data_IF_759322265651
#
_entry.id   IF_759322265651
#
_cell.length_a   1.000
_cell.length_b   1.000
_cell.length_c   1.000
_cell.angle_alpha   90.00
_cell.angle_beta   90.00
_cell.angle_gamma   90.00
#
_symmetry.space_group_name_H-M   'P 1'
#
loop_
_entity.id
_entity.type
_entity.pdbx_description
1 polymer ?
#
# COMPACT_ATOMS: atom_id res chain seq x y z
N UNK A 1 20.30 -67.57 -35.06
CA UNK A 1 19.09 -67.62 -36.70
C UNK A 1 17.84 -67.25 -35.62
N UNK A 2 17.47 -65.98 -35.37
CA UNK A 2 16.27 -65.35 -35.65
C UNK A 2 14.72 -66.19 -34.55
N UNK A 3 14.71 -65.50 -33.77
CA UNK A 3 13.73 -64.98 -33.22
C UNK A 3 13.57 -64.68 -31.74
N UNK A 4 13.13 -63.51 -31.41
CA UNK A 4 12.07 -62.85 -31.68
C UNK A 4 10.34 -62.52 -31.22
N UNK A 5 10.63 -61.95 -29.81
CA UNK A 5 9.33 -60.79 -29.64
C UNK A 5 8.24 -61.32 -28.44
N UNK A 6 8.42 -60.66 -27.47
CA UNK A 6 7.24 -60.29 -27.08
C UNK A 6 6.47 -60.89 -25.61
N UNK A 7 5.47 -60.67 -24.87
CA UNK A 7 4.64 -61.40 -23.64
C UNK A 7 5.76 -61.50 -22.46
N UNK A 8 4.88 -60.54 -21.61
CA UNK A 8 4.11 -59.83 -20.69
C UNK A 8 4.39 -58.90 -20.10
N UNK A 9 4.94 -57.78 -19.92
CA UNK A 9 3.83 -56.65 -19.16
C UNK A 9 2.87 -56.93 -18.38
N UNK A 10 3.43 -56.63 -17.55
CA UNK A 10 2.38 -56.28 -16.03
C UNK A 10 3.67 -56.76 -14.62
N UNK A 11 3.49 -55.26 -14.15
CA UNK A 11 4.01 -55.21 -12.35
C UNK A 11 5.00 -54.47 -12.33
N UNK A 12 5.21 -53.24 -12.96
CA UNK A 12 5.66 -52.29 -12.55
C UNK A 12 4.84 -50.77 -12.29
N UNK A 13 3.56 -50.95 -12.10
CA UNK A 13 2.56 -50.05 -11.50
C UNK A 13 3.21 -49.64 -10.11
N UNK A 14 4.18 -48.79 -9.67
CA UNK A 14 3.99 -48.12 -8.15
C UNK A 14 4.20 -47.48 -8.35
N UNK A 15 4.24 -46.41 -7.78
CA UNK A 15 4.66 -45.06 -7.21
C UNK A 15 5.88 -44.21 -8.12
N UNK A 16 5.38 -43.88 -9.27
CA UNK A 16 5.34 -42.31 -9.35
C UNK A 16 4.47 -41.29 -9.13
N UNK A 17 4.23 -41.24 -7.93
CA UNK A 17 3.50 -40.35 -7.77
C UNK A 17 3.97 -39.05 -7.90
N UNK A 18 3.68 -37.92 -8.53
CA UNK A 18 4.09 -36.79 -9.08
C UNK A 18 4.33 -35.82 -7.96
N UNK A 19 5.71 -35.62 -7.83
CA UNK A 19 6.21 -34.73 -7.21
C UNK A 19 5.88 -33.28 -7.76
N UNK A 20 4.78 -32.74 -8.46
CA UNK A 20 4.54 -31.70 -8.41
C UNK A 20 3.17 -30.81 -7.91
N UNK A 21 3.15 -31.33 -6.42
CA UNK A 21 1.95 -31.09 -5.83
C UNK A 21 2.73 -30.41 -4.14
N UNK A 22 3.64 -29.26 -4.38
CA UNK A 22 4.49 -29.04 -3.36
C UNK A 22 5.31 -27.37 -3.49
N UNK A 23 5.17 -26.51 -4.93
CA UNK A 23 5.56 -25.04 -4.89
C UNK A 23 4.52 -24.22 -5.41
N UNK A 24 3.35 -24.56 -5.42
CA UNK A 24 1.93 -23.40 -5.14
C UNK A 24 2.18 -23.08 -3.69
N UNK A 25 3.68 -22.57 -3.27
CA UNK A 25 3.30 -21.28 -2.20
C UNK A 25 2.52 -20.16 -2.73
N UNK A 26 1.49 -19.50 -1.78
CA UNK A 26 0.46 -18.59 -2.59
C UNK A 26 1.86 -17.80 -2.74
N UNK A 27 2.10 -17.08 -3.97
CA UNK A 27 3.19 -15.96 -4.05
C UNK A 27 2.00 -15.28 -3.19
N UNK A 28 2.56 -14.56 -1.86
CA UNK A 28 1.90 -13.72 -0.86
C UNK A 28 1.90 -12.60 -2.18
N UNK A 29 0.73 -12.15 -2.44
CA UNK A 29 0.51 -11.40 -3.41
C UNK A 29 1.98 -10.32 -3.93
N UNK A 30 2.67 -10.61 -4.56
CA UNK A 30 3.96 -9.70 -4.32
C UNK A 30 3.24 -8.45 -4.49
N UNK A 31 3.86 -7.61 -3.59
CA UNK A 31 2.58 -6.22 -3.29
C UNK A 31 3.52 -5.49 -4.62
N UNK A 32 2.47 -5.51 -5.45
CA UNK A 32 2.42 -4.32 -6.72
C UNK A 32 3.58 -2.95 -6.54
N UNK A 33 4.65 -3.42 -7.07
CA UNK A 33 5.74 -1.83 -6.45
C UNK A 33 5.33 -0.74 -6.65
N UNK A 34 4.28 -0.32 -7.82
CA UNK A 34 3.89 0.70 -8.13
C UNK A 34 2.41 1.25 -7.19
N UNK A 35 1.91 0.14 -6.14
CA UNK A 35 0.38 0.90 -5.22
C UNK A 35 1.01 1.02 -4.26
N UNK A 36 1.22 2.21 -3.66
CA UNK A 36 1.04 2.90 -2.56
C UNK A 36 -0.09 2.30 -1.38
N UNK A 37 0.44 1.53 -0.13
CA UNK A 37 -0.29 1.24 1.48
C UNK A 37 -1.18 2.33 1.21
N UNK A 38 -2.31 1.63 1.48
CA UNK A 38 -3.93 2.60 1.78
C UNK A 38 -4.01 3.59 2.76
N UNK A 39 -3.06 3.48 3.56
CA UNK A 39 -2.52 4.63 4.69
C UNK A 39 -2.15 5.88 4.46
N UNK A 40 -1.16 5.32 3.28
CA UNK A 40 -0.35 6.22 2.36
C UNK A 40 -1.04 7.06 1.41
N UNK A 41 -2.12 6.62 0.48
CA UNK A 41 -2.77 7.08 0.19
C UNK A 41 -3.85 7.93 0.68
N UNK A 42 -4.48 7.37 1.64
CA UNK A 42 -5.87 8.05 2.44
C UNK A 42 -5.19 9.49 3.26
N UNK A 43 -3.91 9.49 3.49
CA UNK A 43 -2.97 10.49 3.83
C UNK A 43 -2.88 11.75 2.56
N UNK A 44 -2.33 11.08 1.59
CA UNK A 44 -2.66 12.02 0.22
C UNK A 44 -3.99 13.06 -0.24
N UNK A 45 -4.67 11.96 -0.27
CA UNK A 45 -6.12 12.42 -0.43
C UNK A 45 -6.76 13.32 0.28
N UNK A 46 -6.36 13.37 1.57
CA UNK A 46 -6.67 14.19 3.19
C UNK A 46 -6.62 15.12 2.41
N UNK A 47 -5.01 15.50 2.58
CA UNK A 47 -3.86 16.67 2.36
C UNK A 47 -4.58 17.44 0.63
N UNK A 48 -4.51 16.87 -0.43
CA UNK A 48 -5.43 17.33 -1.34
C UNK A 48 -6.54 17.67 -1.41
N UNK A 49 -7.44 17.34 -0.48
CA UNK A 49 -8.87 17.52 0.09
C UNK A 49 -9.13 18.89 0.87
N UNK A 50 -8.03 18.94 1.53
CA UNK A 50 -7.85 20.01 2.39
C UNK A 50 -7.45 21.07 1.75
N UNK A 51 -5.94 21.06 0.47
CA UNK A 51 -5.71 22.38 -0.40
C UNK A 51 -7.37 22.52 -1.23
N UNK A 52 -7.72 21.54 -1.81
CA UNK A 52 -8.40 21.93 -2.83
C UNK A 52 -10.01 21.90 -3.33
N UNK A 53 -10.80 21.61 -2.52
CA UNK A 53 -11.84 21.61 -2.14
C UNK A 53 -12.07 23.08 -1.02
N UNK A 54 -13.81 23.32 -1.41
CA UNK A 54 -13.58 24.90 -0.84
C UNK A 54 -15.04 24.44 0.24
N UNK A 55 -15.38 25.51 1.27
CA UNK A 55 -16.13 25.46 2.05
C UNK A 55 -16.29 24.39 3.29
N UNK A 56 -17.88 23.75 3.51
CA UNK A 56 -18.24 23.17 4.51
C UNK A 56 -17.65 21.82 4.69
N UNK A 57 -16.51 21.36 3.29
CA UNK A 57 -16.04 19.78 3.36
C UNK A 57 -14.18 20.20 3.67
N UNK A 58 -14.01 21.50 2.96
CA UNK A 58 -12.66 21.38 3.15
C UNK A 58 -12.70 22.22 4.62
N UNK A 59 -13.51 22.89 5.60
CA UNK A 59 -13.37 22.94 6.60
C UNK A 59 -13.21 21.79 7.64
N UNK A 60 -13.96 20.38 7.44
CA UNK A 60 -14.27 19.42 7.67
C UNK A 60 -12.71 18.69 7.84
N UNK A 61 -12.69 18.44 6.74
CA UNK A 61 -10.97 17.59 6.50
C UNK A 61 -9.89 18.72 7.54
N UNK A 62 -9.99 20.33 7.19
CA UNK A 62 -9.22 20.33 8.15
C UNK A 62 -8.79 20.58 9.51
N UNK A 63 -10.39 20.12 9.72
CA UNK A 63 -10.27 20.05 11.46
C UNK A 63 -10.14 18.71 11.51
N UNK A 64 -10.16 17.86 11.09
CA UNK A 64 -10.00 15.88 11.55
C UNK A 64 -8.98 15.68 11.05
N UNK A 65 -7.92 16.24 10.21
CA UNK A 65 -6.66 15.84 9.89
C UNK A 65 -5.83 16.03 10.22
N UNK A 66 -5.57 16.69 11.28
CA UNK A 66 -4.68 16.53 12.33
C UNK A 66 -4.97 15.29 13.23
N UNK A 67 -5.61 14.64 13.87
CA UNK A 67 -6.21 13.54 14.21
C UNK A 67 -6.01 12.50 13.78
N UNK A 68 -6.32 12.21 12.29
CA UNK A 68 -6.14 11.20 11.65
C UNK A 68 -4.75 11.05 11.37
N UNK A 69 -3.65 12.28 10.93
CA UNK A 69 -2.25 11.84 11.30
C UNK A 69 -1.70 11.23 12.24
N UNK A 70 -2.19 12.07 13.29
CA UNK A 70 -1.94 11.19 14.55
C UNK A 70 -1.82 9.97 15.00
N UNK A 71 -3.36 9.83 14.90
CA UNK A 71 -3.95 8.07 15.14
C UNK A 71 -2.74 7.46 14.06
N UNK A 72 -2.74 7.81 12.88
CA UNK A 72 -2.05 6.85 11.86
C UNK A 72 -0.16 7.23 11.99
N UNK A 73 0.35 7.68 12.57
CA UNK A 73 1.80 8.20 12.92
C UNK A 73 2.38 6.81 12.64
N UNK A 74 2.19 5.95 14.15
CA UNK A 74 2.93 4.91 13.82
C UNK A 74 2.68 3.78 12.90
N UNK A 75 1.15 3.34 12.33
CA UNK A 75 1.15 2.55 11.19
C UNK A 75 1.80 3.29 9.90
N UNK A 76 1.79 4.77 9.37
CA UNK A 76 2.52 5.26 8.34
C UNK A 76 4.40 5.29 8.53
N UNK A 77 4.66 5.15 9.70
CA UNK A 77 6.20 4.79 9.60
C UNK A 77 6.59 3.42 8.82
N UNK A 78 6.06 2.85 9.60
CA UNK A 78 5.62 1.21 9.25
C UNK A 78 5.63 0.98 7.99
N UNK A 79 4.20 1.60 7.66
CA UNK A 79 4.04 1.50 5.60
C UNK A 79 5.50 2.32 4.95
N UNK A 80 6.52 3.38 5.56
CA UNK A 80 7.10 4.01 5.09
C UNK A 80 8.76 2.87 5.07
N UNK A 81 8.25 1.90 6.03
CA UNK A 81 9.57 1.29 5.93
C UNK A 81 9.71 0.08 5.19
N UNK A 82 8.34 -0.16 4.95
CA UNK A 82 8.16 -1.69 4.10
C UNK A 82 7.89 -0.63 2.51
N UNK A 83 7.84 0.42 1.73
CA UNK A 83 8.12 1.04 1.37
C UNK A 83 9.44 1.21 0.48
N UNK A 84 10.02 1.89 1.44
CA UNK A 84 11.25 2.03 0.98
C UNK A 84 11.89 0.58 0.64
N UNK A 85 12.09 -0.24 1.89
CA UNK A 85 12.70 -1.43 1.27
C UNK A 85 11.92 -2.29 -0.20
N UNK A 86 10.93 -2.13 -0.21
CA UNK A 86 10.37 -2.50 -1.70
C UNK A 86 10.83 -1.89 -2.94
N UNK A 87 10.62 -0.51 -3.11
CA UNK A 87 10.95 0.23 -3.62
C UNK A 87 12.76 0.09 -3.95
N UNK A 88 14.10 0.11 -2.82
CA UNK A 88 14.69 -0.19 -2.77
C UNK A 88 15.34 -1.64 -3.62
N UNK A 89 14.71 -2.76 -3.14
CA UNK A 89 14.80 -3.93 -3.86
C UNK A 89 14.36 -3.81 -5.82
N UNK A 90 13.53 -2.81 -5.96
CA UNK A 90 12.97 -3.04 -7.61
C UNK A 90 13.81 -1.80 -8.47
N UNK A 91 14.33 -0.78 -7.80
CA UNK A 91 15.01 0.71 -8.44
C UNK A 91 16.10 0.44 -7.70
N UNK A 92 16.75 -0.14 -6.90
CA UNK A 92 17.88 -0.33 -6.65
C UNK A 92 18.75 0.94 -6.02
N UNK A 93 19.55 2.31 -6.49
CA UNK A 93 20.30 3.22 -6.01
C UNK A 93 18.74 4.40 -6.32
N UNK A 94 18.34 4.09 -6.87
CA UNK A 94 17.66 5.42 -7.73
C UNK A 94 16.23 4.69 -7.15
N UNK A 95 15.54 4.21 -5.68
CA UNK A 95 14.36 3.72 -5.47
C UNK A 95 14.03 5.30 -4.53
N UNK A 96 14.48 6.54 -4.17
CA UNK A 96 14.01 7.77 -3.75
C UNK A 96 13.52 8.26 -4.69
N UNK A 97 14.31 8.66 -5.67
CA UNK A 97 13.53 9.16 -6.89
C UNK A 97 12.15 8.19 -7.59
N UNK A 98 12.18 6.93 -8.06
CA UNK A 98 11.21 6.20 -8.29
C UNK A 98 10.01 6.36 -7.02
N UNK A 99 10.21 6.23 -6.14
CA UNK A 99 9.59 6.55 -4.72
C UNK A 99 8.52 8.20 -5.13
N UNK A 100 9.33 9.30 -5.42
CA UNK A 100 8.77 10.07 -5.11
C UNK A 100 7.73 10.78 -6.50
N UNK A 101 8.07 10.31 -7.66
CA UNK A 101 7.49 10.03 -9.11
C UNK A 101 6.14 9.10 -8.49
N UNK A 102 5.90 8.20 -8.14
CA UNK A 102 4.65 7.66 -7.46
C UNK A 102 3.69 8.40 -6.44
N UNK A 103 4.76 8.90 -5.13
CA UNK A 103 3.96 9.90 -4.47
C UNK A 103 3.33 11.16 -5.12
N UNK A 104 4.12 11.86 -6.15
CA UNK A 104 3.43 12.71 -7.09
C UNK A 104 2.21 12.48 -8.16
N UNK A 105 2.72 11.32 -8.81
CA UNK A 105 1.38 10.99 -9.91
C UNK A 105 0.17 10.57 -8.65
N UNK A 106 0.51 9.83 -7.60
CA UNK A 106 -1.01 9.84 -6.63
C UNK A 106 -1.75 11.19 -6.04
N UNK A 107 -0.54 12.06 -5.57
CA UNK A 107 -1.34 13.44 -5.60
C UNK A 107 -1.86 13.70 -6.47
N UNK A 108 -1.43 13.86 -8.01
CA UNK A 108 -1.61 15.01 -9.10
C UNK A 108 -2.98 13.96 -9.22
N UNK A 109 -3.04 12.12 -9.20
CA UNK A 109 -4.88 11.85 -9.47
C UNK A 109 -5.98 12.14 -8.33
N UNK A 110 -5.48 12.52 -7.49
CA UNK A 110 -6.02 13.03 -6.39
C UNK A 110 -6.40 14.41 -6.47
N UNK A 111 -5.61 15.33 -7.49
CA UNK A 111 -6.11 16.70 -7.35
C UNK A 111 -6.86 16.91 -8.63
N UNK A 112 -6.87 15.63 -9.55
CA UNK A 112 -8.04 15.76 -10.57
C UNK A 112 -9.34 15.55 -9.95
N UNK A 113 -9.59 14.42 -9.15
CA UNK A 113 -10.48 14.10 -8.25
C UNK A 113 -10.85 14.78 -7.70
N UNK A 114 -10.32 16.08 -6.63
CA UNK A 114 -11.28 16.96 -6.03
C UNK A 114 -11.89 17.88 -6.53
N UNK A 115 -11.72 17.75 -8.28
CA UNK A 115 -12.81 18.42 -9.15
C UNK A 115 -14.02 18.01 -9.29
N UNK A 116 -14.40 17.52 -8.21
CA UNK A 116 -15.77 16.55 -8.34
C UNK A 116 -16.21 16.57 -7.09
N UNK A 117 -17.06 17.46 -6.80
CA UNK A 117 -18.23 17.66 -5.70
C UNK A 117 -17.65 16.19 -3.97
N UNK A 118 -18.35 15.13 -5.31
CA UNK A 118 -18.65 13.50 -4.02
C UNK A 118 -17.00 13.25 -3.69
N UNK A 119 -15.92 13.84 -4.32
CA UNK A 119 -14.32 13.41 -3.74
C UNK A 119 -14.59 14.14 -2.89
N UNK A 120 -14.64 15.35 -2.74
CA UNK A 120 -14.60 16.12 -1.67
C UNK A 120 -15.72 15.88 -0.85
N UNK A 121 -16.49 15.70 -0.48
CA UNK A 121 -17.81 14.67 0.56
C UNK A 121 -17.50 13.66 1.15
N UNK A 122 -16.73 12.80 0.38
CA UNK A 122 -16.11 11.53 0.83
C UNK A 122 -14.83 11.97 1.75
N UNK A 123 -14.20 12.79 1.18
CA UNK A 123 -12.63 12.80 1.76
C UNK A 123 -13.07 13.38 3.07
N UNK A 124 -13.94 14.19 3.12
CA UNK A 124 -14.57 14.81 4.76
C UNK A 124 -15.26 13.94 5.92
N UNK A 125 -16.05 12.86 5.12
CA UNK A 125 -16.66 12.11 5.82
C UNK A 125 -15.80 10.90 6.31
N UNK A 126 -14.51 10.69 5.32
CA UNK A 126 -13.50 9.67 5.64
C UNK A 126 -12.93 10.51 7.23
N UNK A 127 -12.29 11.84 7.04
CA UNK A 127 -11.40 12.57 7.96
C UNK A 127 -12.30 12.77 9.40
N UNK A 128 -13.67 12.77 9.60
CA UNK A 128 -14.74 12.07 10.09
C UNK A 128 -14.78 10.99 10.90
N UNK A 129 -15.09 10.22 10.27
CA UNK A 129 -14.92 8.49 10.30
C UNK A 129 -13.43 8.01 11.22
N UNK A 130 -12.74 8.42 10.45
CA UNK A 130 -11.20 7.94 11.15
C UNK A 130 -10.74 8.89 12.28
N UNK A 131 -11.40 9.84 12.50
CA UNK A 131 -10.88 10.51 13.69
C UNK A 131 -11.67 10.18 14.78
N UNK A 132 -12.83 9.47 14.67
CA UNK A 132 -13.97 8.93 15.39
C UNK A 132 -13.48 7.31 15.84
N UNK A 133 -12.33 6.69 14.54
CA UNK A 133 -13.19 5.25 14.69
C UNK A 133 -12.11 5.16 16.37
N UNK A 134 -12.11 3.91 16.82
CA UNK A 134 -11.92 3.74 18.19
C UNK A 134 -11.37 2.40 18.00
N UNK A 135 -10.74 1.83 17.27
CA UNK A 135 -10.36 0.90 16.94
C UNK A 135 -8.60 0.32 17.78
N UNK A 136 -8.75 0.83 18.96
CA UNK A 136 -7.72 -0.66 19.82
C UNK A 136 -6.46 -1.19 18.89
N UNK A 137 -5.59 -1.63 19.27
CA UNK A 137 -4.93 -1.81 20.67
C UNK A 137 -3.16 -1.04 20.40
N UNK A 138 -2.84 -1.47 21.18
CA UNK A 138 -1.21 -0.40 21.85
C UNK A 138 -0.20 -1.41 21.34
N UNK A 139 1.08 -0.64 21.12
CA UNK A 139 2.22 -0.75 21.76
C UNK A 139 3.34 0.13 21.72
N UNK A 140 3.61 1.04 22.67
CA UNK A 140 4.57 2.06 22.87
C UNK A 140 5.82 2.18 21.46
N UNK A 141 5.86 3.40 21.24
CA UNK A 141 7.15 3.70 21.53
C UNK A 141 7.59 5.47 20.97
N UNK A 142 7.84 6.54 21.61
CA UNK A 142 8.00 7.69 21.39
C UNK A 142 9.38 7.64 20.45
N UNK A 143 9.37 8.52 19.43
CA UNK A 143 10.47 8.33 18.42
C UNK A 143 10.49 9.65 17.22
N UNK A 144 10.65 10.60 18.35
CA UNK A 144 11.77 11.86 17.15
C UNK A 144 11.88 12.45 15.73
N UNK A 145 11.11 13.38 15.65
CA UNK A 145 11.35 14.12 14.57
C UNK A 145 11.65 14.14 13.39
N UNK A 146 12.64 12.77 13.18
CA UNK A 146 12.50 11.93 11.46
C UNK A 146 11.52 12.70 11.01
N UNK A 147 10.12 12.40 11.97
CA UNK A 147 8.64 11.62 11.46
C UNK A 147 7.82 13.25 9.88
N UNK A 148 8.18 13.82 10.52
CA UNK A 148 7.61 15.11 9.54
C UNK A 148 8.02 15.34 8.04
N UNK A 149 9.25 14.63 7.93
CA UNK A 149 10.37 14.97 5.90
C UNK A 149 9.70 14.01 5.17
N UNK A 150 9.42 13.28 5.36
CA UNK A 150 8.03 12.35 4.26
C UNK A 150 7.22 13.06 3.84
N UNK A 151 6.12 13.52 5.15
CA UNK A 151 5.18 14.45 4.72
C UNK A 151 5.49 15.98 4.18
N UNK A 152 6.54 16.36 4.21
CA UNK A 152 7.00 17.62 3.40
C UNK A 152 7.95 17.48 1.98
N UNK A 153 7.99 16.23 2.34
CA UNK A 153 8.29 15.81 0.85
C UNK A 153 6.81 16.06 -0.20
N UNK A 154 6.12 15.65 -0.11
CA UNK A 154 4.62 15.08 -0.60
C UNK A 154 3.90 16.59 -0.45
N UNK A 155 3.80 17.18 0.37
CA UNK A 155 3.35 18.74 0.85
C UNK A 155 3.99 19.65 -0.51
N UNK A 156 5.33 19.48 -0.89
CA UNK A 156 5.99 20.55 -2.06
C UNK A 156 4.85 20.16 -3.02
#
# INVERSE_FOLDING_TARGET
MKHGRDIVKMLFSTLLLPLLALQASPAASQPDPARLPPKTETMIALAVAEARCTGRHQQMVARYRPDVAQRLAAPLRQAGQVMAARYQAVHGADWQAALAADLVAARTRFEQQARQPEFCKAQAMIARTLSRSHDDQPNGLRGTNAEMDLYRLAAR
#
